data_IF_188604106984
#
_entry.id   IF_188604106984
#
_cell.length_a   1.000
_cell.length_b   1.000
_cell.length_c   1.000
_cell.angle_alpha   90.00
_cell.angle_beta   90.00
_cell.angle_gamma   90.00
#
_symmetry.space_group_name_H-M   'P 1'
#
loop_
_entity.id
_entity.type
_entity.pdbx_description
1 polymer ?
#
# COMPACT_ATOMS: atom_id res chain seq x y z
N UNK A 1 24.88 -16.45 13.57
CA UNK A 1 24.12 -16.35 12.82
C UNK A 1 22.59 -16.59 12.71
N UNK A 2 22.15 -17.30 14.04
CA UNK A 2 21.05 -17.27 14.20
C UNK A 2 20.33 -16.32 14.71
N UNK A 3 20.77 -15.51 15.08
CA UNK A 3 20.43 -14.14 16.21
C UNK A 3 20.50 -13.54 14.53
N UNK A 4 20.67 -13.25 13.70
CA UNK A 4 21.21 -12.82 12.45
C UNK A 4 19.96 -12.91 11.63
N UNK A 5 19.92 -14.39 11.11
CA UNK A 5 18.78 -14.40 10.72
C UNK A 5 16.89 -14.49 11.10
N UNK A 6 17.26 -14.20 12.82
CA UNK A 6 16.17 -13.99 13.31
C UNK A 6 15.28 -12.40 12.85
N UNK A 7 16.94 -11.36 13.21
CA UNK A 7 17.05 -10.08 12.87
C UNK A 7 16.34 -9.89 11.33
N UNK A 8 16.98 -10.29 10.50
CA UNK A 8 16.32 -10.04 9.20
C UNK A 8 15.23 -10.52 8.83
N UNK A 9 15.00 -11.68 9.28
CA UNK A 9 13.14 -12.13 9.21
C UNK A 9 12.34 -10.96 9.88
N UNK A 10 12.98 -10.73 11.19
CA UNK A 10 11.86 -9.74 11.34
C UNK A 10 11.78 -7.88 10.63
N UNK A 11 13.02 -7.48 10.55
CA UNK A 11 13.20 -6.81 9.57
C UNK A 11 12.52 -6.96 8.39
N UNK A 12 12.74 -7.90 7.45
CA UNK A 12 11.59 -8.32 6.24
C UNK A 12 10.03 -8.81 6.68
N UNK A 13 9.68 -8.89 7.60
CA UNK A 13 8.05 -9.11 8.67
C UNK A 13 7.65 -7.46 8.34
N UNK A 14 8.42 -6.79 8.82
CA UNK A 14 8.37 -4.94 8.95
C UNK A 14 8.10 -4.47 7.68
N UNK A 15 9.04 -4.62 7.05
CA UNK A 15 9.06 -4.31 5.45
C UNK A 15 7.55 -4.84 4.72
N UNK A 16 7.26 -6.22 4.90
CA UNK A 16 6.37 -6.72 4.17
C UNK A 16 5.37 -6.57 4.90
N UNK A 17 4.90 -5.36 5.92
CA UNK A 17 3.50 -4.80 6.25
C UNK A 17 3.24 -3.77 5.68
N UNK A 18 4.45 -2.99 5.33
CA UNK A 18 4.53 -1.91 4.37
C UNK A 18 3.82 -2.52 2.86
N UNK A 19 4.03 -3.26 2.71
CA UNK A 19 3.96 -3.83 0.81
C UNK A 19 2.57 -4.78 1.46
N UNK A 20 2.13 -5.26 2.12
CA UNK A 20 0.64 -5.32 2.73
C UNK A 20 -0.35 -3.94 2.49
N UNK A 21 0.40 -2.74 3.16
CA UNK A 21 -0.73 -1.78 3.41
C UNK A 21 -1.26 -1.21 2.19
N UNK A 22 -0.14 -1.12 1.29
CA UNK A 22 0.03 -0.81 0.35
C UNK A 22 -0.70 -1.44 -1.13
N UNK A 23 -0.38 -2.60 -1.02
CA UNK A 23 -0.73 -3.96 -1.79
C UNK A 23 -2.14 -4.23 -1.83
N UNK A 24 -2.90 -3.58 -0.17
CA UNK A 24 -4.06 -3.73 0.16
C UNK A 24 -5.01 -2.66 -0.53
N UNK A 25 -4.67 -1.95 -0.65
CA UNK A 25 -4.98 -0.38 -1.44
C UNK A 25 -5.24 -0.54 -2.57
N UNK A 26 -4.49 -0.59 -3.21
CA UNK A 26 -4.13 -0.85 -4.40
C UNK A 26 -5.27 -1.89 -5.40
N UNK A 27 -4.59 -3.21 -4.62
CA UNK A 27 -5.27 -4.82 -5.18
C UNK A 27 -7.15 -4.40 -4.99
N UNK A 28 -7.35 -2.89 -3.80
CA UNK A 28 -9.13 -2.90 -4.06
C UNK A 28 -9.24 -2.16 -5.36
N UNK A 29 -8.42 -1.12 -5.55
CA UNK A 29 -8.52 0.10 -6.65
C UNK A 29 -8.66 -1.13 -7.92
N UNK A 30 -7.68 -1.63 -8.32
CA UNK A 30 -7.58 -2.57 -8.97
C UNK A 30 -8.82 -3.82 -9.45
N UNK A 31 -9.15 -4.41 -8.50
CA UNK A 31 -10.07 -5.23 -8.29
C UNK A 31 -11.29 -4.89 -8.61
N UNK A 32 -12.06 -3.66 -8.39
CA UNK A 32 -12.95 -3.04 -8.86
C UNK A 32 -13.37 -2.39 -10.19
N UNK A 33 -12.06 -1.42 -9.98
CA UNK A 33 -12.27 -0.03 -11.04
C UNK A 33 -10.95 -0.76 -12.81
N UNK A 34 -10.70 -2.00 -12.21
CA UNK A 34 -9.71 -2.05 -13.48
C UNK A 34 -8.72 -1.00 -13.81
N UNK A 35 -8.46 -0.70 -13.00
CA UNK A 35 -6.87 0.49 -12.75
C UNK A 35 -6.67 0.35 -12.51
N UNK A 36 -4.95 0.11 -13.56
CA UNK A 36 -3.16 0.08 -12.66
C UNK A 36 -3.27 1.56 -12.14
N UNK A 37 -3.14 1.66 -10.62
CA UNK A 37 -3.17 3.10 -10.64
C UNK A 37 -1.44 3.30 -9.96
N UNK A 38 -0.72 3.70 -11.03
CA UNK A 38 0.48 3.92 -10.84
C UNK A 38 0.92 5.10 -9.85
N UNK A 39 -0.09 6.16 -10.04
CA UNK A 39 -0.03 7.31 -9.12
C UNK A 39 -0.26 6.83 -7.28
N UNK A 40 -0.71 5.82 -7.00
CA UNK A 40 -0.93 5.33 -5.57
C UNK A 40 0.56 5.57 -4.54
N UNK A 41 1.82 5.34 -5.19
CA UNK A 41 3.15 5.18 -4.70
C UNK A 41 2.98 7.06 -4.18
N UNK A 42 2.62 7.54 -5.38
CA UNK A 42 2.55 9.37 -5.14
C UNK A 42 1.65 9.66 -4.35
N UNK A 43 0.51 9.17 -3.86
CA UNK A 43 -0.56 9.15 -2.36
C UNK A 43 0.43 8.98 -1.28
N UNK A 44 0.78 7.68 -1.10
CA UNK A 44 1.66 7.33 0.08
C UNK A 44 2.14 8.55 0.44
N UNK A 45 3.22 9.62 -0.96
CA UNK A 45 4.42 10.31 -0.59
C UNK A 45 3.11 11.53 -0.42
N UNK A 46 2.03 11.61 -0.82
CA UNK A 46 1.08 12.80 0.06
C UNK A 46 0.66 13.11 1.40
N UNK A 47 0.50 11.42 1.79
CA UNK A 47 0.15 11.50 3.05
C UNK A 47 1.12 11.67 3.90
N UNK A 48 2.63 11.03 3.56
CA UNK A 48 3.82 11.43 4.60
C UNK A 48 3.76 12.80 4.69
N UNK A 49 3.94 13.53 3.31
CA UNK A 49 4.20 15.21 3.68
C UNK A 49 3.27 16.11 3.97
N UNK A 50 1.77 15.05 4.61
CA UNK A 50 0.34 16.21 5.24
C UNK A 50 1.14 15.72 6.65
N UNK A 51 1.36 14.48 6.98
CA UNK A 51 1.55 13.85 8.17
C UNK A 51 2.59 15.08 8.88
N UNK A 52 3.89 15.23 7.93
CA UNK A 52 4.78 16.08 8.20
C UNK A 52 4.07 17.81 8.78
N UNK A 53 3.29 18.06 7.80
CA UNK A 53 3.43 19.38 7.70
C UNK A 53 2.11 19.81 8.99
N UNK A 54 1.45 18.51 9.30
CA UNK A 54 0.26 19.09 10.19
C UNK A 54 1.07 18.48 11.92
N UNK A 55 1.91 17.65 12.35
CA UNK A 55 2.51 17.88 13.01
C UNK A 55 3.24 18.66 14.05
N UNK A 56 3.78 19.49 13.87
CA UNK A 56 4.24 20.45 14.48
C UNK A 56 2.89 21.12 15.14
N UNK A 57 1.75 21.47 14.78
CA UNK A 57 0.28 21.84 15.37
C UNK A 57 -0.42 21.02 16.21
N UNK A 58 -0.60 19.66 15.77
CA UNK A 58 -1.61 18.70 16.46
C UNK A 58 -0.68 17.68 16.81
N UNK A 59 0.54 16.89 16.58
CA UNK A 59 1.32 16.47 17.31
C UNK A 59 1.37 15.24 16.20
N UNK A 60 1.98 13.82 16.44
CA UNK A 60 1.78 13.10 16.07
C UNK A 60 0.91 12.06 15.89
N UNK A 61 -0.08 11.96 16.94
CA UNK A 61 -1.35 11.54 17.23
C UNK A 61 -2.29 11.64 16.38
N UNK A 62 -2.37 12.75 16.13
CA UNK A 62 -3.16 14.25 15.57
C UNK A 62 -2.88 13.75 14.12
N UNK A 63 -1.72 14.02 13.42
CA UNK A 63 -1.32 13.31 12.08
C UNK A 63 -1.37 12.22 11.69
N UNK A 64 -1.08 11.09 12.48
CA UNK A 64 -1.70 10.10 12.07
C UNK A 64 -2.76 9.35 11.48
N UNK A 65 -3.76 10.59 12.47
CA UNK A 65 -5.66 10.21 12.28
C UNK A 65 -5.99 11.45 11.43
N UNK A 66 -5.32 12.29 10.79
CA UNK A 66 -5.96 13.23 9.94
C UNK A 66 -5.39 12.82 8.29
N UNK A 67 -3.99 12.53 8.48
CA UNK A 67 -3.00 12.74 6.75
C UNK A 67 -3.91 11.69 6.26
N UNK A 68 -4.75 10.46 6.78
CA UNK A 68 -4.84 9.70 5.71
C UNK A 68 -5.91 9.50 5.35
N UNK A 69 -7.22 10.41 6.37
CA UNK A 69 -8.12 10.74 5.49
C UNK A 69 -8.14 12.11 4.36
N UNK A 70 -6.98 12.93 4.87
CA UNK A 70 -7.14 14.12 3.80
C UNK A 70 -6.36 13.61 2.58
N UNK A 71 -5.40 12.43 2.35
CA UNK A 71 -4.73 12.23 1.75
C UNK A 71 -6.14 11.48 0.33
N UNK A 72 -6.89 10.71 1.13
CA UNK A 72 -8.45 10.24 0.43
C UNK A 72 -9.04 11.44 0.08
N UNK A 73 -9.17 12.38 0.92
CA UNK A 73 -10.02 13.49 0.35
C UNK A 73 -9.22 13.97 -1.09
N UNK A 74 -7.84 14.29 -1.37
CA UNK A 74 -7.08 14.28 -2.67
C UNK A 74 -7.32 13.28 -3.74
N UNK A 75 -6.65 12.06 -3.11
CA UNK A 75 -7.73 10.85 -4.07
C UNK A 75 -8.59 11.00 -4.79
N UNK A 76 -9.94 10.89 -3.84
CA UNK A 76 -11.20 11.39 -4.30
C UNK A 76 -11.41 12.42 -5.52
N UNK A 77 -10.67 14.01 -5.10
CA UNK A 77 -10.68 15.06 -6.17
C UNK A 77 -10.13 14.19 -7.76
N UNK A 78 -8.81 14.01 -7.47
CA UNK A 78 -7.95 13.14 -8.67
C UNK A 78 -8.83 12.26 -9.17
N UNK A 79 -9.54 10.86 -8.39
CA UNK A 79 -10.41 10.31 -9.30
C UNK A 79 -11.61 10.50 -9.95
N UNK A 80 -12.32 11.57 -9.29
CA UNK A 80 -13.22 12.66 -9.94
C UNK A 80 -13.15 13.04 -11.12
N UNK A 81 -11.69 13.92 -11.00
CA UNK A 81 -11.56 14.78 -12.39
C UNK A 81 -10.35 14.25 -13.51
N UNK A 82 -9.78 12.85 -13.24
CA UNK A 82 -8.93 12.28 -13.89
C UNK A 82 -8.83 10.93 -14.37
N UNK A 83 -9.34 10.18 -13.10
CA UNK A 83 -9.55 8.60 -13.20
C UNK A 83 -10.89 8.28 -14.38
N UNK A 84 -11.74 8.88 -13.61
CA UNK A 84 -13.44 8.43 -13.30
C UNK A 84 -13.89 8.34 -15.05
N UNK A 85 -13.10 9.28 -15.81
CA UNK A 85 -13.49 9.75 -17.57
C UNK A 85 -13.17 8.71 -18.16
N UNK A 86 -12.25 7.94 -17.45
CA UNK A 86 -11.22 6.85 -18.20
C UNK A 86 -11.79 5.61 -17.77
N UNK A 87 -12.81 5.31 -16.61
CA UNK A 87 -13.32 3.96 -16.49
C UNK A 87 -14.35 3.30 -17.87
N UNK A 88 -14.05 1.96 -17.93
CA UNK A 88 -13.99 1.59 -19.37
C UNK A 88 -13.50 1.56 -20.65
N UNK A 89 -12.36 2.43 -20.51
CA UNK A 89 -12.03 2.65 -21.24
C UNK A 89 -10.43 1.67 -21.67
N UNK A 90 -9.87 1.68 -22.79
CA UNK A 90 -8.65 0.82 -22.68
C UNK A 90 -7.62 0.96 -21.36
N UNK A 91 -7.48 -0.36 -20.37
CA UNK A 91 -6.99 0.01 -19.75
C UNK A 91 -4.96 0.72 -19.57
N UNK A 92 -4.20 0.99 -20.81
CA UNK A 92 -3.17 1.84 -21.34
C UNK A 92 -3.89 3.19 -20.92
N UNK A 93 -5.05 3.66 -21.27
CA UNK A 93 -5.32 5.10 -21.24
C UNK A 93 -5.19 5.50 -19.54
N UNK A 94 -5.92 4.80 -18.17
CA UNK A 94 -5.44 4.54 -16.82
C UNK A 94 -3.96 4.60 -16.33
N UNK A 95 -3.11 3.69 -16.97
CA UNK A 95 -2.10 3.60 -16.91
C UNK A 95 -1.16 4.80 -17.19
N UNK A 96 -1.19 5.32 -18.32
CA UNK A 96 -0.22 6.34 -18.92
C UNK A 96 -0.79 7.39 -17.27
N UNK A 97 -1.89 7.83 -17.49
CA UNK A 97 -2.57 8.90 -17.01
C UNK A 97 -1.89 8.60 -15.41
N UNK A 98 -2.54 7.79 -14.84
CA UNK A 98 -1.55 8.13 -13.34
C UNK A 98 0.31 7.50 -13.32
N UNK A 99 1.00 7.33 -14.04
CA UNK A 99 2.43 6.90 -14.11
C UNK A 99 2.66 8.56 -14.48
N UNK A 100 1.93 9.58 -15.17
CA UNK A 100 2.30 11.07 -15.07
C UNK A 100 2.24 11.43 -14.11
N UNK A 101 0.56 11.09 -13.45
CA UNK A 101 0.21 12.20 -11.91
C UNK A 101 1.24 11.45 -11.03
N UNK A 102 1.69 10.66 -10.79
CA UNK A 102 2.97 9.77 -10.28
C UNK A 102 3.91 11.18 -10.34
N UNK A 103 4.72 11.41 -11.33
CA UNK A 103 5.76 12.05 -11.68
C UNK A 103 5.30 13.61 -10.99
N UNK A 104 4.18 14.54 -11.39
CA UNK A 104 3.31 15.36 -11.21
C UNK A 104 3.23 15.51 -9.76
N UNK A 105 3.08 14.48 -8.87
CA UNK A 105 3.26 14.47 -7.08
C UNK A 105 4.60 14.25 -6.51
N UNK A 106 5.53 13.45 -7.56
CA UNK A 106 6.68 13.73 -7.22
C UNK A 106 7.51 15.04 -7.24
N UNK A 107 7.53 15.62 -8.29
CA UNK A 107 7.75 16.43 -8.66
C UNK A 107 7.34 18.13 -7.67
N UNK A 108 5.85 18.05 -7.99
CA UNK A 108 4.87 18.89 -6.79
C UNK A 108 5.58 18.45 -5.59
N UNK A 109 5.90 17.81 -4.75
CA UNK A 109 6.28 17.46 -3.47
C UNK A 109 7.38 17.88 -3.36
N UNK A 110 8.75 18.20 -4.83
CA UNK A 110 10.08 18.44 -4.28
C UNK A 110 9.67 20.25 -4.00
N UNK A 111 8.65 20.95 -5.40
CA UNK A 111 8.57 22.23 -5.50
C UNK A 111 7.81 22.93 -4.20
N UNK A 112 7.03 22.06 -3.73
CA UNK A 112 6.43 22.33 -2.30
C UNK A 112 7.60 22.50 -0.96
N UNK A 113 8.16 21.43 -0.84
CA UNK A 113 8.88 20.81 0.12
C UNK A 113 10.40 20.82 0.26
N UNK A 114 10.79 20.88 -0.82
CA UNK A 114 12.45 20.74 -1.36
C UNK A 114 12.46 19.63 -1.90
N UNK A 115 13.97 19.36 -2.50
CA UNK A 115 14.18 18.33 -2.78
C UNK A 115 15.18 17.07 -1.68
N UNK A 116 15.17 17.63 -0.81
CA UNK A 116 16.06 17.21 0.58
C UNK A 116 14.87 16.02 1.69
N UNK A 117 15.57 15.53 1.91
CA UNK A 117 14.59 14.38 2.89
C UNK A 117 14.44 14.70 4.07
N UNK A 118 13.57 15.07 4.54
CA UNK A 118 12.46 15.76 5.62
C UNK A 118 12.72 14.32 7.09
N UNK A 119 13.18 15.11 8.20
CA UNK A 119 13.15 14.27 9.56
C UNK A 119 12.03 14.34 9.93
N UNK A 120 11.17 13.00 10.20
CA UNK A 120 9.94 13.04 10.78
C UNK A 120 9.89 13.02 12.59
N UNK A 121 9.89 14.14 13.27
CA UNK A 121 9.33 13.64 14.31
C UNK A 121 8.45 12.16 14.62
N UNK A 122 9.11 10.91 15.44
CA UNK A 122 8.17 10.02 16.42
C UNK A 122 8.34 10.58 18.00
N UNK A 123 6.96 10.27 18.72
CA UNK A 123 7.52 10.28 20.36
C UNK A 123 8.44 9.82 20.86
N UNK A 124 9.25 9.93 21.46
CA UNK A 124 10.18 9.70 22.17
C UNK A 124 9.94 8.11 22.54
N UNK A 125 8.90 8.31 23.29
CA UNK A 125 8.92 6.50 23.82
C UNK A 125 8.79 5.43 22.96
N UNK A 126 8.59 5.85 21.44
CA UNK A 126 8.54 5.25 20.59
C UNK A 126 9.99 4.57 19.75
N UNK A 127 10.79 6.25 20.10
CA UNK A 127 12.26 5.95 19.53
C UNK A 127 13.03 4.75 20.37
N UNK A 128 12.18 4.63 21.35
CA UNK A 128 13.39 3.53 22.17
C UNK A 128 13.91 2.44 21.72
N UNK A 129 14.63 2.03 21.96
CA UNK A 129 15.26 0.64 21.57
C UNK A 129 14.40 -0.43 22.29
N UNK A 130 14.03 -1.68 21.80
CA UNK A 130 13.70 -2.46 23.01
C UNK A 130 14.35 -3.87 22.66
N UNK A 131 15.55 -4.07 23.23
CA UNK A 131 16.67 -4.64 22.88
C UNK A 131 16.71 -5.74 24.24
N UNK A 132 16.63 -6.73 23.57
CA UNK A 132 16.58 -8.27 24.52
C UNK A 132 18.36 -8.79 24.03
N UNK A 133 18.73 -9.73 24.28
CA UNK A 133 20.24 -10.22 23.71
C UNK A 133 19.87 -11.29 22.68
N UNK A 134 18.52 -11.30 21.83
CA UNK A 134 18.04 -12.30 21.41
C UNK A 134 17.28 -10.91 19.65
N UNK A 135 16.78 -9.49 19.99
CA UNK A 135 16.21 -8.72 19.24
C UNK A 135 16.92 -7.47 19.69
N UNK A 136 16.94 -6.87 18.63
CA UNK A 136 17.43 -5.39 18.56
C UNK A 136 16.20 -4.73 17.32
N UNK A 137 14.54 -4.27 18.25
CA UNK A 137 13.82 -3.58 17.24
C UNK A 137 13.98 -2.18 18.17
N UNK A 138 13.21 -0.92 17.47
CA UNK A 138 12.65 -0.17 18.21
C UNK A 138 11.14 -0.02 18.37
N UNK A 139 10.52 0.99 19.52
CA UNK A 139 9.67 0.71 19.73
C UNK A 139 8.38 1.04 18.55
N UNK A 140 8.78 1.85 17.71
CA UNK A 140 8.31 2.80 16.68
C UNK A 140 7.69 1.38 15.51
N UNK A 141 9.19 0.22 15.28
CA UNK A 141 8.34 -0.74 14.30
C UNK A 141 7.48 -1.89 15.30
N UNK A 142 7.35 -2.13 16.23
CA UNK A 142 6.69 -2.72 16.72
C UNK A 142 5.20 -1.85 16.65
N UNK A 143 4.84 -0.43 17.00
CA UNK A 143 4.16 0.26 16.84
C UNK A 143 3.26 0.40 15.60
N UNK A 144 3.99 0.67 14.57
CA UNK A 144 4.05 0.73 12.98
C UNK A 144 3.27 -0.97 12.73
N UNK A 145 3.86 -1.88 13.08
CA UNK A 145 3.37 -3.53 13.03
C UNK A 145 1.74 -3.76 13.16
N UNK A 146 1.79 -2.84 14.66
CA UNK A 146 0.14 -2.98 14.87
C UNK A 146 -0.78 -1.92 15.22
N UNK A 147 -0.46 -0.56 13.86
CA UNK A 147 -1.35 -0.38 13.20
C UNK A 147 -1.48 -0.74 11.93
N UNK A 148 -0.49 -1.21 11.55
CA UNK A 148 -0.87 -2.23 10.65
C UNK A 148 -2.18 -3.40 10.60
N UNK A 149 -1.75 -4.23 11.30
CA UNK A 149 -2.77 -5.43 11.93
C UNK A 149 -3.84 -4.89 12.05
N UNK A 150 -4.02 -3.21 12.73
CA UNK A 150 -5.11 -2.66 13.10
C UNK A 150 -6.29 -2.74 11.70
N UNK A 151 -5.29 -1.77 10.88
CA UNK A 151 -5.47 -1.20 9.80
C UNK A 151 -6.47 -2.51 9.46
N UNK A 152 -5.59 -3.88 8.78
CA UNK A 152 -6.14 -4.52 7.97
C UNK A 152 -7.31 -5.58 8.46
N UNK A 153 -6.93 -5.42 9.34
CA UNK A 153 -8.60 -6.34 10.83
C UNK A 153 -9.64 -5.43 10.37
N UNK A 154 -9.16 -4.15 10.43
CA UNK A 154 -10.67 -2.65 10.31
C UNK A 154 -10.74 -3.10 8.44
N UNK A 155 -9.93 -3.13 7.82
CA UNK A 155 -10.73 -3.41 6.55
C UNK A 155 -10.90 -4.93 5.77
N UNK A 156 -10.56 -5.89 6.63
CA UNK A 156 -11.23 -6.95 6.71
C UNK A 156 -12.84 -7.47 7.00
N UNK A 157 -12.51 -6.39 8.25
CA UNK A 157 -14.20 -6.55 8.71
C UNK A 157 -15.37 -5.03 8.22
N UNK A 158 -14.21 -4.14 7.63
CA UNK A 158 -15.31 -3.37 6.59
C UNK A 158 -15.78 -3.95 5.42
N UNK A 159 -14.88 -4.89 4.43
CA UNK A 159 -15.67 -5.70 3.62
C UNK A 159 -16.30 -6.98 4.19
N UNK A 160 -16.07 -7.27 4.98
CA UNK A 160 -17.33 -8.47 5.63
C UNK A 160 -18.57 -8.56 5.86
N UNK A 161 -19.22 -7.09 6.65
CA UNK A 161 -19.93 -6.75 7.37
C UNK A 161 -20.91 -5.51 7.16
N UNK A 162 -20.24 -4.70 6.38
CA UNK A 162 -20.57 -3.63 6.04
C UNK A 162 -21.49 -3.37 4.51
N UNK A 163 -22.58 -2.24 3.90
CA UNK A 163 -23.45 -3.06 3.19
C UNK A 163 -22.15 -1.92 2.18
N UNK A 164 -20.99 -1.81 2.62
CA UNK A 164 -20.23 -0.93 1.50
C UNK A 164 -19.55 -2.18 0.48
N UNK A 165 -18.93 -3.02 1.69
CA UNK A 165 -17.92 -4.17 1.59
C UNK A 165 -18.66 -4.77 0.52
N UNK A 166 -19.81 -5.40 1.35
CA UNK A 166 -20.86 -6.37 0.57
C UNK A 166 -21.21 -5.74 -0.99
N UNK A 167 -21.41 -4.52 -1.77
CA UNK A 167 -21.64 -3.82 -2.41
C UNK A 167 -20.17 -3.90 -3.18
N UNK A 168 -19.34 -3.59 -2.13
CA UNK A 168 -17.89 -4.15 -3.33
C UNK A 168 -17.59 -5.59 -3.69
N UNK A 169 -17.76 -6.25 -2.58
CA UNK A 169 -17.55 -8.11 -3.19
C UNK A 169 -18.76 -8.33 -4.38
N UNK A 170 -19.92 -7.70 -4.47
CA UNK A 170 -20.42 -8.31 -5.35
C UNK A 170 -20.19 -7.34 -6.94
N UNK A 171 -19.55 -6.23 -6.71
CA UNK A 171 -18.98 -5.61 -8.11
C UNK A 171 -17.43 -5.74 -8.41
N UNK A 172 -16.87 -6.64 -8.04
CA UNK A 172 -15.77 -7.47 -8.49
C UNK A 172 -16.20 -8.05 -9.02
N UNK A 173 -17.15 -8.99 -8.63
CA UNK A 173 -17.47 -10.41 -9.09
C UNK A 173 -18.27 -9.86 -10.98
N UNK A 174 -19.47 -8.94 -10.54
CA UNK A 174 -20.10 -8.76 -11.76
C UNK A 174 -20.49 -7.25 -10.97
N UNK A 175 -20.00 -6.50 -12.30
CA UNK A 175 -20.65 -5.07 -12.15
C UNK A 175 -21.37 -4.83 -12.54
N UNK A 176 -21.25 -5.43 -13.72
CA UNK A 176 -22.97 -4.78 -14.32
C UNK A 176 -24.18 -5.45 -13.70
N UNK A 177 -24.47 -6.26 -12.92
CA UNK A 177 -25.64 -7.05 -12.56
C UNK A 177 -25.71 -5.78 -11.33
N UNK A 178 -24.41 -5.32 -10.22
CA UNK A 178 -24.54 -4.32 -9.55
C UNK A 178 -25.28 -3.14 -9.24
N UNK A 179 -25.07 -3.06 -10.91
CA UNK A 179 -25.77 -1.20 -11.77
C UNK A 179 -27.37 -1.66 -11.77
N UNK A 180 -27.23 -3.17 -12.68
CA UNK A 180 -28.85 -3.95 -13.04
C UNK A 180 -29.72 -3.55 -11.65
N UNK A 181 -29.63 -3.72 -10.36
CA UNK A 181 -29.56 -3.75 -9.64
C UNK A 181 -30.62 -2.00 -8.46
N UNK A 182 -30.02 -1.25 -9.17
CA UNK A 182 -29.84 0.50 -8.83
C UNK A 182 -28.80 0.79 -8.08
N UNK A 183 -27.76 -0.07 -7.74
CA UNK A 183 -26.65 0.89 -7.37
C UNK A 183 -25.80 1.45 -8.21
N UNK A 184 -25.86 2.93 -7.33
CA UNK A 184 -24.76 4.00 -7.93
C UNK A 184 -23.33 3.02 -8.36
N UNK A 185 -22.64 2.30 -9.06
CA UNK A 185 -21.60 2.09 -9.54
C UNK A 185 -20.33 3.14 -9.59
N UNK A 186 -20.52 4.63 -9.80
CA UNK A 186 -19.59 5.40 -9.97
C UNK A 186 -19.08 5.85 -8.23
N UNK A 187 -20.31 5.85 -7.46
CA UNK A 187 -19.99 6.09 -6.34
C UNK A 187 -19.16 5.02 -5.69
N UNK A 188 -20.14 4.13 -5.94
CA UNK A 188 -18.97 2.28 -5.20
C UNK A 188 -17.54 2.46 -5.50
N UNK A 189 -16.86 2.78 -6.97
CA UNK A 189 -16.01 3.01 -7.36
C UNK A 189 -14.96 4.02 -6.51
N UNK A 190 -15.59 5.11 -6.60
CA UNK A 190 -14.94 6.41 -5.48
C UNK A 190 -14.99 6.22 -4.42
N UNK A 191 -15.91 5.56 -3.47
CA UNK A 191 -15.54 4.64 -2.17
C UNK A 191 -14.51 3.89 -2.43
N UNK A 192 -14.51 2.74 -2.88
CA UNK A 192 -13.18 2.18 -3.04
C UNK A 192 -11.92 2.66 -3.10
N UNK A 193 -11.88 3.73 -4.12
CA UNK A 193 -10.81 4.28 -4.78
C UNK A 193 -10.26 5.37 -3.38
N UNK A 194 -11.26 6.00 -2.11
CA UNK A 194 -10.72 6.52 -1.27
C UNK A 194 -10.38 5.74 -0.22
N UNK A 195 -10.69 4.31 -0.04
CA UNK A 195 -10.48 3.51 0.86
C UNK A 195 -8.99 2.93 0.43
N UNK A 196 -8.91 2.89 -0.51
CA UNK A 196 -7.23 2.64 -1.40
C UNK A 196 -6.19 3.02 -1.18
N UNK A 197 -7.05 4.55 -1.41
CA UNK A 197 -6.03 5.87 -0.77
C UNK A 197 -5.92 5.92 0.55
N UNK A 198 -6.92 6.24 1.08
CA UNK A 198 -6.65 6.19 3.04
C UNK A 198 -5.50 5.04 3.48
N UNK A 199 -5.35 3.85 2.54
CA UNK A 199 -4.12 2.94 3.01
C UNK A 199 -2.62 3.47 2.42
N UNK A 200 -2.80 3.74 1.60
CA UNK A 200 -1.72 3.88 0.90
C UNK A 200 -1.27 5.38 1.68
N UNK A 201 -2.36 6.79 2.13
CA UNK A 201 -1.55 7.68 3.21
C UNK A 201 -0.93 7.50 4.42
N UNK A 202 -1.96 6.43 4.65
CA UNK A 202 -1.68 5.85 6.61
C UNK A 202 -0.43 5.34 6.12
N UNK A 203 -0.51 4.24 5.04
CA UNK A 203 1.34 3.18 4.66
C UNK A 203 2.90 4.93 4.66
N UNK A 204 2.26 5.69 4.00
CA UNK A 204 3.13 6.98 3.99
C UNK A 204 3.31 7.69 5.47
N UNK A 205 2.58 7.77 5.82
CA UNK A 205 2.97 8.55 7.44
C UNK A 205 3.68 7.50 8.52
N UNK A 206 3.60 6.14 8.34
CA UNK A 206 4.14 5.28 8.85
C UNK A 206 5.49 5.09 8.38
N UNK A 207 5.83 4.88 7.27
CA UNK A 207 6.89 4.74 6.66
C UNK A 207 7.76 6.74 6.78
N UNK A 208 7.04 7.32 6.71
CA UNK A 208 7.84 8.72 7.40
C UNK A 208 9.09 8.55 8.16
N UNK A 209 7.95 7.86 9.38
CA UNK A 209 8.94 7.79 10.25
C UNK A 209 9.61 6.63 10.72
N UNK A 210 10.08 6.00 9.62
CA UNK A 210 10.46 4.96 10.21
C UNK A 210 11.72 4.76 8.45
N UNK A 211 11.89 5.54 7.36
CA UNK A 211 12.61 5.44 6.47
C UNK A 211 13.04 6.44 6.33
N UNK A 212 12.85 8.16 6.97
CA UNK A 212 12.04 9.30 6.68
C UNK A 212 11.74 9.60 5.49
N UNK A 213 11.25 10.87 5.39
CA UNK A 213 10.29 11.49 4.02
C UNK A 213 11.05 11.94 2.95
N UNK A 214 10.78 11.34 1.66
CA UNK A 214 11.88 11.56 0.80
C UNK A 214 10.73 11.43 -0.35
N UNK A 215 10.65 12.57 -1.71
CA UNK A 215 9.88 12.70 -2.61
C UNK A 215 9.70 11.26 -3.58
N UNK A 216 10.79 10.20 -3.57
CA UNK A 216 10.78 9.22 -4.05
C UNK A 216 10.45 7.91 -3.84
N UNK A 217 10.44 8.01 -1.83
CA UNK A 217 9.73 7.19 -1.59
C UNK A 217 8.32 6.38 -1.57
N UNK A 218 7.86 6.79 -2.65
CA UNK A 218 6.40 6.33 -3.61
C UNK A 218 7.05 4.94 -4.23
N UNK A 219 7.59 6.19 -5.19
CA UNK A 219 8.52 4.73 -5.99
C UNK A 219 8.97 3.12 -6.12
N UNK A 220 9.85 3.59 -4.73
CA UNK A 220 10.28 2.48 -3.84
C UNK A 220 9.51 1.21 -3.49
N UNK A 221 8.26 2.16 -2.60
CA UNK A 221 7.24 0.92 -2.02
C UNK A 221 6.56 0.07 -3.43
N UNK A 222 6.01 1.13 -4.27
CA UNK A 222 5.03 0.93 -5.48
C UNK A 222 5.79 -0.60 -5.91
N UNK A 223 6.35 -0.69 -6.98
CA UNK A 223 7.09 -1.74 -7.33
C UNK A 223 7.04 -3.38 -6.35
N UNK A 224 7.35 -3.33 -5.39
CA UNK A 224 6.87 -4.44 -4.40
C UNK A 224 5.98 -4.61 -3.92
N UNK A 225 4.63 -3.70 -3.71
CA UNK A 225 3.68 -3.74 -3.58
C UNK A 225 2.81 -4.31 -4.91
N UNK A 226 3.03 -3.83 -5.80
CA UNK A 226 2.15 -4.84 -7.42
C UNK A 226 2.87 -6.24 -7.23
N UNK A 227 4.08 -6.37 -6.92
CA UNK A 227 4.34 -7.75 -7.10
C UNK A 227 4.16 -8.56 -5.89
N UNK A 228 3.57 -8.26 -4.61
CA UNK A 228 2.86 -8.78 -3.62
C UNK A 228 1.24 -9.13 -4.00
N UNK A 229 0.71 -8.04 -5.14
CA UNK A 229 -0.75 -8.49 -5.53
C UNK A 229 -0.66 -9.84 -6.47
N UNK A 230 0.86 -9.58 -7.49
CA UNK A 230 0.55 -10.96 -8.28
C UNK A 230 1.10 -12.15 -8.11
N UNK A 231 2.24 -12.24 -6.49
CA UNK A 231 2.29 -13.25 -6.04
C UNK A 231 1.06 -13.82 -5.29
N UNK A 232 0.85 -12.56 -4.43
CA UNK A 232 -0.66 -12.97 -4.00
C UNK A 232 -1.94 -14.16 -4.73
N UNK A 233 -1.78 -13.54 -5.93
CA UNK A 233 -3.01 -13.32 -6.70
C UNK A 233 -3.99 -12.40 -6.82
N UNK A 234 -4.10 -11.79 -8.42
CA UNK A 234 -4.76 -10.74 -8.48
C UNK A 234 -6.22 -11.03 -8.06
N UNK A 235 -7.16 -10.12 -7.75
CA UNK A 235 -8.38 -10.24 -6.82
C UNK A 235 -8.23 -10.88 -5.49
N UNK A 236 -7.36 -11.35 -4.82
CA UNK A 236 -7.33 -12.17 -3.73
C UNK A 236 -6.54 -11.35 -2.79
N UNK A 237 -7.30 -10.66 -1.60
CA UNK A 237 -7.45 -9.68 -0.49
C UNK A 237 -6.49 -10.40 0.32
N UNK A 238 -7.10 -11.86 0.87
CA UNK A 238 -5.58 -12.56 1.95
C UNK A 238 -4.92 -12.91 0.97
N UNK A 239 -5.06 -13.21 -0.59
CA UNK A 239 -3.26 -13.50 -1.46
C UNK A 239 -2.43 -12.57 -1.65
N UNK A 240 -3.15 -11.10 -1.00
CA UNK A 240 -2.17 -10.24 -1.48
C UNK A 240 -2.02 -9.57 0.09
N UNK A 241 -2.49 -9.88 1.32
CA UNK A 241 -1.75 -9.92 2.51
C UNK A 241 -0.75 -10.93 2.65
N UNK A 242 -0.76 -12.14 2.13
CA UNK A 242 0.32 -13.37 1.93
C UNK A 242 1.72 -12.74 1.61
N UNK A 243 1.24 -12.53 0.10
CA UNK A 243 2.24 -12.25 -0.73
C UNK A 243 3.19 -11.01 -0.36
N UNK A 244 2.31 -10.09 0.38
CA UNK A 244 3.35 -9.07 0.79
C UNK A 244 4.67 -9.29 1.95
N UNK A 245 3.94 -10.43 2.85
CA UNK A 245 4.67 -10.52 4.01
C UNK A 245 5.35 -11.80 3.14
N UNK A 246 5.37 -12.57 2.55
CA UNK A 246 6.55 -13.49 1.81
C UNK A 246 7.01 -12.39 1.27
N UNK A 247 7.09 -11.52 0.26
CA UNK A 247 8.41 -10.81 -0.30
C UNK A 247 8.85 -9.94 0.63
N UNK A 248 8.19 -9.33 1.84
CA UNK A 248 9.16 -9.10 2.95
C UNK A 248 10.04 -9.84 3.37
N UNK A 249 9.90 -10.72 3.62
CA UNK A 249 10.51 -12.07 4.67
C UNK A 249 11.34 -12.84 3.37
N UNK A 250 11.38 -12.68 2.31
CA UNK A 250 12.07 -13.09 0.74
C UNK A 250 13.62 -12.46 1.11
N UNK A 251 13.31 -10.76 0.96
CA UNK A 251 14.03 -9.44 0.95
C UNK A 251 15.06 -10.14 2.17
N UNK A 252 13.95 -9.58 3.31
CA UNK A 252 14.87 -9.91 4.68
C UNK A 252 15.56 -11.02 5.03
N UNK A 253 15.27 -12.48 4.25
CA UNK A 253 16.24 -13.60 4.25
C UNK A 253 17.26 -13.52 3.58
N UNK A 254 17.05 -12.82 2.07
CA UNK A 254 17.92 -12.59 1.00
C UNK A 254 19.24 -11.66 1.24
N UNK A 255 19.12 -10.82 2.07
CA UNK A 255 19.85 -9.63 2.80
C UNK A 255 20.79 -9.60 3.78
N UNK A 256 20.45 -11.60 4.33
CA UNK A 256 21.94 -11.76 5.38
C UNK A 256 23.04 -13.17 4.28
N UNK A 257 22.80 -13.16 3.11
CA UNK A 257 23.62 -13.96 2.39
C UNK A 257 23.94 -13.50 0.99
N UNK A 258 23.23 -12.59 0.91
CA UNK A 258 23.53 -11.67 -0.66
C UNK A 258 23.19 -10.40 -0.08
N UNK A 259 23.09 -9.42 0.24
CA UNK A 259 22.69 -7.86 0.19
C UNK A 259 22.52 -7.33 -0.74
N UNK A 260 23.05 -7.29 -1.70
CA UNK A 260 23.14 -6.46 -3.44
C UNK A 260 21.81 -7.32 -4.29
N UNK A 261 21.15 -8.56 -3.62
CA UNK A 261 20.65 -9.11 -4.36
C UNK A 261 19.23 -8.86 -3.94
N UNK A 262 18.83 -8.75 -2.35
CA UNK A 262 17.95 -8.62 -1.64
C UNK A 262 16.42 -7.86 -2.71
N UNK A 263 16.95 -6.92 -3.09
CA UNK A 263 15.48 -6.03 -4.12
C UNK A 263 15.38 -6.94 -5.43
N UNK A 264 16.22 -7.83 -5.52
CA UNK A 264 16.31 -8.27 -7.41
C UNK A 264 15.15 -9.94 -6.57
N UNK A 265 15.57 -10.48 -5.50
CA UNK A 265 14.80 -11.57 -5.44
C UNK A 265 13.25 -11.10 -5.43
N UNK A 266 12.65 -10.35 -4.76
CA UNK A 266 11.25 -10.30 -5.20
C UNK A 266 10.77 -10.59 -6.64
N UNK A 267 11.49 -10.04 -7.83
CA UNK A 267 10.89 -10.38 -9.17
C UNK A 267 11.53 -11.74 -8.82
N UNK A 268 12.06 -12.35 -8.92
CA UNK A 268 12.47 -14.04 -9.01
C UNK A 268 11.59 -14.61 -8.49
N UNK A 269 11.15 -14.33 -7.02
CA UNK A 269 10.24 -14.56 -6.86
C UNK A 269 8.84 -14.97 -7.26
N UNK A 270 8.07 -13.89 -7.63
CA UNK A 270 7.51 -13.42 -8.84
C UNK A 270 7.40 -14.26 -10.01
N UNK A 271 8.51 -14.45 -10.47
CA UNK A 271 8.80 -15.02 -12.04
C UNK A 271 8.89 -16.70 -11.42
N UNK A 272 9.27 -17.35 -10.38
CA UNK A 272 9.02 -18.26 -9.70
C UNK A 272 7.65 -19.05 -9.78
N UNK A 273 6.93 -17.91 -8.90
CA UNK A 273 5.31 -18.15 -8.25
C UNK A 273 4.57 -18.28 -9.63
N UNK A 274 4.73 -17.49 -10.85
CA UNK A 274 4.28 -17.29 -12.19
C UNK A 274 4.20 -18.58 -12.87
N UNK A 275 5.17 -18.69 -12.84
CA UNK A 275 5.58 -20.21 -13.70
C UNK A 275 5.02 -21.47 -12.94
N UNK A 276 4.95 -21.56 -11.51
CA UNK A 276 4.49 -22.75 -11.11
C UNK A 276 2.81 -22.49 -10.92
N UNK A 277 2.52 -21.23 -10.84
CA UNK A 277 0.75 -20.82 -10.41
C UNK A 277 0.49 -19.32 -10.97
N UNK A 278 0.31 -19.66 -12.29
CA UNK A 278 -0.40 -18.42 -12.98
C UNK A 278 -0.92 -17.49 -12.93
N UNK A 279 -2.02 -17.77 -11.81
CA UNK A 279 -2.72 -17.21 -11.43
C UNK A 279 -2.15 -16.16 -9.59
N UNK A 280 -1.23 -16.89 -8.81
CA UNK A 280 -0.64 -16.73 -8.05
C UNK A 280 -0.93 -17.24 -7.20
N UNK A 281 -0.51 -17.45 -5.70
CA UNK A 281 -0.54 -18.12 -4.62
C UNK A 281 -2.63 -18.70 -3.98
N UNK A 282 -3.21 -17.86 -4.71
CA UNK A 282 -4.75 -17.71 -4.15
C UNK A 282 -5.35 -17.06 -5.17
N UNK A 283 -5.41 -17.08 -6.47
CA UNK A 283 -5.97 -16.53 -7.71
C UNK A 283 -7.27 -16.88 -7.55
N UNK A 284 -8.20 -17.01 -7.82
CA UNK A 284 -9.69 -17.60 -8.23
C UNK A 284 -9.48 -18.05 -9.32
N UNK A 285 -10.38 -19.44 -9.80
CA UNK A 285 -11.01 -19.36 -11.28
C UNK A 285 -11.80 -18.73 -11.89
N UNK A 286 -11.94 -17.81 -13.13
CA UNK A 286 -12.97 -17.04 -13.12
C UNK A 286 -12.57 -15.53 -13.53
N UNK A 287 -11.27 -14.91 -13.35
CA UNK A 287 -11.03 -13.54 -13.60
C UNK A 287 -9.95 -12.98 -14.33
N UNK A 288 -9.91 -14.07 -15.20
CA UNK A 288 -9.28 -14.02 -16.81
C UNK A 288 -9.61 -15.06 -17.86
N UNK A 289 -11.14 -15.43 -17.84
CA UNK A 289 -11.52 -15.44 -18.72
C UNK A 289 -12.06 -14.63 -20.09
#
# INVERSE_FOLDING_TARGET
MWQLLLFNVTNGLIIGAFYVLMALGLSLILNLSNVINFAHGGFLVIGGYIAYTITPYIGFWGALLLAPPLTAIIGLLVERVLIRPLYGRDPLYSLLLTFGLAFMIEDGTRFIWGPQGKPVTIPAFLAQPLSNDLFFITGYRLFMVAVVMVAVTLLFLLLRYTRLGIRIRAGTLDLETVAALGINVQMLRSLNFAVGIFLAGLSGVLAAGQLGLEPTMGTGLLMPSFIAIIVGGIGSLPGTLVGGLLIGVASGLTAVFLPAASEAVIYVMMAVVLLLRPRGLFGEEGMMS
#
